data_IF_501486831493
#
_entry.id   IF_501486831493
#
_cell.length_a   1.000
_cell.length_b   1.000
_cell.length_c   1.000
_cell.angle_alpha   90.00
_cell.angle_beta   90.00
_cell.angle_gamma   90.00
#
_symmetry.space_group_name_H-M   'P 1'
#
loop_
_entity.id
_entity.type
_entity.pdbx_description
1 polymer ?
#
# COMPACT_ATOMS: atom_id res chain seq x y z
N UNK A 1 0.15 10.22 31.78
CA UNK A 1 -1.24 9.67 31.20
C UNK A 1 -2.04 9.94 29.72
N UNK A 2 -2.04 9.34 28.49
CA UNK A 2 -2.51 9.68 27.74
C UNK A 2 -4.09 9.88 27.54
N UNK A 3 -5.03 10.67 27.32
CA UNK A 3 -6.47 10.62 27.01
C UNK A 3 -7.07 11.08 25.91
N UNK A 4 -7.87 9.64 25.06
CA UNK A 4 -7.74 9.77 23.62
C UNK A 4 -9.31 10.11 23.35
N UNK A 5 -9.34 11.18 22.89
CA UNK A 5 -10.58 11.83 22.32
C UNK A 5 -11.50 11.32 20.89
N UNK A 6 -13.13 10.97 21.22
CA UNK A 6 -13.98 10.56 20.22
C UNK A 6 -13.92 11.26 19.08
N UNK A 7 -13.82 12.80 19.41
CA UNK A 7 -13.86 13.70 18.27
C UNK A 7 -12.87 15.14 18.66
N UNK A 8 -12.32 15.14 16.81
CA UNK A 8 -11.27 16.37 16.61
C UNK A 8 -12.21 18.18 16.91
N UNK A 9 -11.67 18.64 17.86
CA UNK A 9 -11.83 19.87 17.78
C UNK A 9 -11.64 20.79 16.37
N UNK A 10 -13.15 21.31 16.05
CA UNK A 10 -12.74 22.66 14.99
C UNK A 10 -11.99 23.23 15.26
N UNK A 11 -11.45 23.81 15.98
CA UNK A 11 -10.34 24.89 16.53
C UNK A 11 -9.64 25.02 17.82
N UNK A 12 -8.42 25.34 17.34
CA UNK A 12 -6.95 24.78 18.29
C UNK A 12 -6.58 23.68 17.68
N UNK A 13 -5.14 22.99 18.29
CA UNK A 13 -4.21 22.25 17.87
C UNK A 13 -5.52 20.56 17.55
N UNK A 14 -5.53 20.03 15.97
CA UNK A 14 -6.09 19.29 15.97
C UNK A 14 -5.87 17.91 16.41
N UNK A 15 -5.45 17.57 17.67
CA UNK A 15 -4.63 16.48 18.26
C UNK A 15 -6.21 15.51 18.88
N UNK A 16 -6.01 14.02 18.44
CA UNK A 16 -6.63 13.40 18.96
C UNK A 16 -5.97 12.63 20.37
N UNK A 17 -4.91 13.03 20.67
CA UNK A 17 -4.16 12.44 22.13
C UNK A 17 -3.85 13.73 22.73
N UNK A 18 -4.63 13.50 23.94
CA UNK A 18 -4.19 14.25 25.02
C UNK A 18 -2.93 14.07 25.76
N UNK A 19 -1.77 14.59 26.36
CA UNK A 19 -1.23 14.19 26.89
C UNK A 19 0.33 14.75 26.44
N UNK A 20 1.18 14.11 27.18
CA UNK A 20 2.96 14.97 27.02
C UNK A 20 3.27 13.28 26.46
N UNK A 21 4.29 13.48 25.07
CA UNK A 21 4.82 12.17 24.48
C UNK A 21 5.61 12.37 23.97
N UNK A 22 6.39 11.34 23.14
CA UNK A 22 7.50 11.84 22.14
C UNK A 22 7.82 10.30 21.47
N UNK A 23 7.92 10.65 20.20
CA UNK A 23 7.90 9.06 18.99
C UNK A 23 8.99 8.31 19.77
N UNK A 24 8.68 7.19 19.89
CA UNK A 24 9.68 6.07 20.06
C UNK A 24 9.22 5.87 22.39
N UNK A 25 8.69 6.40 22.63
CA UNK A 25 7.94 5.96 24.01
C UNK A 25 7.12 4.88 23.99
N UNK A 26 7.16 3.76 24.73
CA UNK A 26 6.49 2.80 25.33
C UNK A 26 4.90 3.49 25.54
N UNK A 27 3.94 2.21 25.47
CA UNK A 27 2.38 3.33 25.93
C UNK A 27 1.67 1.81 26.15
N UNK A 28 1.56 1.52 27.15
CA UNK A 28 0.42 0.50 27.19
C UNK A 28 -1.09 1.22 27.25
N UNK A 29 -1.70 0.25 27.16
CA UNK A 29 -3.32 0.32 26.68
C UNK A 29 -4.11 0.00 28.24
N UNK A 30 -5.06 0.76 28.62
CA UNK A 30 -5.96 0.02 30.20
C UNK A 30 -7.19 0.53 29.87
N UNK A 31 -7.53 -0.41 29.90
CA UNK A 31 -9.38 -0.69 29.84
C UNK A 31 -10.35 -1.58 30.65
N UNK A 32 -11.77 -1.19 30.73
CA UNK A 32 -12.02 -2.02 31.57
C UNK A 32 -12.28 -3.07 31.51
N UNK A 33 -12.85 -3.36 30.31
CA UNK A 33 -13.84 -4.66 29.82
C UNK A 33 -13.88 -4.78 28.19
N UNK A 34 -13.17 -5.67 27.76
CA UNK A 34 -12.95 -6.74 26.39
C UNK A 34 -13.83 -7.66 26.02
N UNK A 35 -15.12 -7.30 24.81
CA UNK A 35 -15.47 -8.31 24.05
C UNK A 35 -14.28 -8.27 23.33
N UNK A 36 -14.45 -8.03 21.96
CA UNK A 36 -13.86 -8.05 20.73
C UNK A 36 -12.56 -7.32 20.57
N UNK A 37 -12.18 -6.69 21.31
CA UNK A 37 -10.90 -6.00 21.16
C UNK A 37 -10.75 -4.50 20.35
N UNK A 38 -12.19 -4.88 19.54
CA UNK A 38 -11.81 -3.29 18.66
C UNK A 38 -11.42 -2.26 19.03
N UNK A 39 -11.70 -1.77 20.40
CA UNK A 39 -11.69 -0.22 20.81
C UNK A 39 -9.77 -0.24 21.48
N UNK A 40 -9.77 -1.30 21.61
CA UNK A 40 -8.23 -1.15 21.99
C UNK A 40 -6.84 -1.49 20.55
N UNK A 41 -7.58 -1.99 20.01
CA UNK A 41 -7.28 -2.10 18.08
C UNK A 41 -6.77 -0.56 18.14
N UNK A 42 -7.83 0.01 17.43
CA UNK A 42 -8.26 1.13 17.35
C UNK A 42 -7.13 2.18 17.76
N UNK A 43 -7.42 2.22 19.67
CA UNK A 43 -6.53 3.28 20.27
C UNK A 43 -5.14 3.03 19.97
N UNK A 44 -4.81 1.51 19.50
CA UNK A 44 -3.39 1.26 19.36
C UNK A 44 -2.57 1.69 18.20
N UNK A 45 -3.99 1.50 16.88
CA UNK A 45 -3.26 2.08 15.53
C UNK A 45 -3.17 3.69 15.91
N UNK A 46 -4.08 4.27 16.36
CA UNK A 46 -4.07 5.95 16.66
C UNK A 46 -2.06 6.11 17.22
N UNK A 47 -1.95 5.55 18.51
CA UNK A 47 -0.84 5.91 19.41
C UNK A 47 0.06 5.99 18.38
N UNK A 48 -0.05 4.56 17.17
CA UNK A 48 1.51 4.33 16.24
C UNK A 48 1.60 4.98 15.35
N UNK A 49 0.20 5.20 15.07
CA UNK A 49 0.58 6.47 13.87
C UNK A 49 1.44 7.21 14.31
N UNK A 50 0.85 8.00 15.63
CA UNK A 50 1.71 9.32 16.64
C UNK A 50 3.16 8.76 17.04
N UNK A 51 3.91 7.45 16.60
CA UNK A 51 5.18 7.32 16.98
C UNK A 51 5.60 6.44 18.32
N UNK A 52 3.95 5.98 18.60
CA UNK A 52 4.31 5.20 20.41
C UNK A 52 4.53 3.79 19.83
N UNK A 53 5.11 3.11 20.82
CA UNK A 53 5.02 1.85 20.72
C UNK A 53 4.28 0.91 21.77
N UNK A 54 3.10 0.22 21.59
CA UNK A 54 1.99 -0.09 21.99
C UNK A 54 2.57 -1.71 21.61
N UNK A 55 2.48 -1.83 22.89
CA UNK A 55 3.47 -3.94 23.12
C UNK A 55 2.22 -3.90 24.41
N UNK A 56 2.00 -3.72 24.32
CA UNK A 56 0.46 -4.23 26.05
C UNK A 56 -0.60 -3.42 26.46
N UNK A 57 -1.48 -4.74 26.91
CA UNK A 57 -3.09 -4.05 27.22
C UNK A 57 -2.96 -4.62 28.35
N UNK A 58 -3.38 -3.88 29.38
CA UNK A 58 -4.13 -4.61 30.82
C UNK A 58 -5.85 -3.82 30.80
N UNK A 59 -6.74 -4.95 31.27
CA UNK A 59 -7.55 -5.12 31.24
C UNK A 59 -8.08 -5.84 32.53
N UNK A 60 -9.71 -5.26 33.03
CA UNK A 60 -10.07 -5.38 34.05
C UNK A 60 -11.02 -7.08 33.92
N UNK A 61 -11.94 -7.09 33.02
CA UNK A 61 -12.48 -7.72 32.56
C UNK A 61 -12.48 -7.78 31.24
N UNK A 62 -11.90 -9.78 30.85
CA UNK A 62 -11.74 -10.02 29.66
C UNK A 62 -12.89 -11.01 29.42
N UNK A 63 -14.11 -10.58 28.56
CA UNK A 63 -14.83 -11.45 28.38
C UNK A 63 -15.37 -13.02 27.72
N UNK A 64 -14.07 -13.16 27.21
CA UNK A 64 -13.70 -14.62 26.75
C UNK A 64 -14.75 -14.25 25.54
N UNK A 65 -14.91 -13.32 24.49
CA UNK A 65 -15.05 -13.72 23.50
C UNK A 65 -14.48 -13.46 22.21
N UNK A 66 -13.18 -13.99 22.06
CA UNK A 66 -11.94 -13.77 21.18
C UNK A 66 -11.43 -12.11 21.04
N UNK A 67 -11.49 -11.56 22.07
CA UNK A 67 -10.71 -10.46 22.66
C UNK A 67 -9.35 -10.29 22.51
N UNK A 68 -9.13 -11.36 23.38
CA UNK A 68 -7.74 -11.45 23.76
C UNK A 68 -6.76 -12.04 22.51
N UNK A 69 -7.53 -13.07 21.96
CA UNK A 69 -6.88 -13.30 20.56
C UNK A 69 -6.76 -12.65 19.18
N UNK A 70 -7.61 -11.46 19.13
CA UNK A 70 -7.71 -10.51 18.69
C UNK A 70 -6.88 -9.41 18.67
N UNK A 71 -6.33 -9.07 19.78
CA UNK A 71 -5.31 -8.31 20.65
C UNK A 71 -3.80 -8.59 20.14
N UNK A 72 -3.81 -9.78 20.56
CA UNK A 72 -2.12 -10.94 20.32
C UNK A 72 -1.70 -11.12 19.12
N UNK A 73 -3.08 -11.35 18.34
CA UNK A 73 -2.46 -11.28 16.59
C UNK A 73 -2.30 -10.26 16.09
N UNK A 74 -2.15 -9.02 16.93
CA UNK A 74 -1.94 -7.56 16.27
C UNK A 74 -0.67 -6.86 17.04
N UNK A 75 -0.05 -8.05 17.55
CA UNK A 75 1.44 -7.44 18.93
C UNK A 75 1.15 -7.21 19.82
N UNK A 76 0.09 -7.23 20.51
CA UNK A 76 -0.51 -6.52 21.71
C UNK A 76 -0.54 -7.77 22.42
N UNK A 77 0.52 -7.95 23.97
CA UNK A 77 0.35 -8.55 24.51
C UNK A 77 -1.09 -8.39 25.72
N UNK A 78 -2.22 -8.93 25.74
CA UNK A 78 -3.03 -8.57 26.63
C UNK A 78 -3.12 -9.22 27.75
N UNK A 79 -2.82 -8.45 28.78
CA UNK A 79 -3.64 -9.48 30.74
C UNK A 79 -4.72 -8.50 31.19
N UNK A 80 -5.02 -9.49 31.72
CA UNK A 80 -6.65 -9.54 32.33
C UNK A 80 -6.42 -10.14 33.98
N UNK A 81 -7.01 -8.76 34.66
CA UNK A 81 -7.64 -9.14 36.42
C UNK A 81 -7.96 -10.21 36.21
N UNK A 82 -9.44 -10.73 35.32
CA UNK A 82 -10.65 -11.56 35.83
C UNK A 82 -10.34 -12.03 34.51
N UNK A 83 -11.05 -13.10 34.01
CA UNK A 83 -11.77 -13.59 32.67
C UNK A 83 -13.65 -13.92 34.01
N UNK A 84 -14.40 -13.59 32.44
CA UNK A 84 -15.85 -13.94 33.22
C UNK A 84 -16.20 -15.35 33.42
N UNK A 85 -15.32 -16.36 33.07
CA UNK A 85 -15.36 -17.42 34.21
C UNK A 85 -14.76 -17.28 35.33
N UNK A 86 -13.70 -16.64 36.04
CA UNK A 86 -12.97 -16.67 36.53
C UNK A 86 -14.17 -15.55 37.80
N UNK A 87 -14.54 -14.91 37.27
CA UNK A 87 -15.37 -14.08 38.16
C UNK A 87 -17.03 -14.55 38.69
N UNK A 88 -17.61 -15.88 37.31
CA UNK A 88 -18.38 -16.42 37.74
C UNK A 88 -18.38 -17.37 39.01
N UNK A 89 -16.71 -17.96 38.97
CA UNK A 89 -16.36 -18.73 40.09
C UNK A 89 -16.77 -18.05 41.38
N UNK A 90 -15.79 -16.61 41.64
CA UNK A 90 -16.03 -15.81 42.68
C UNK A 90 -17.23 -15.48 43.22
N UNK A 91 -18.27 -15.24 42.40
CA UNK A 91 -19.51 -15.04 42.69
C UNK A 91 -20.42 -15.68 42.99
N UNK A 92 -20.36 -16.90 42.86
CA UNK A 92 -21.05 -18.48 43.02
C UNK A 92 -19.98 -19.21 44.45
N UNK A 93 -18.69 -19.23 44.62
CA UNK A 93 -18.42 -18.96 45.68
C UNK A 93 -18.88 -18.09 47.24
N UNK A 94 -18.69 -17.02 46.70
CA UNK A 94 -19.41 -16.03 47.59
C UNK A 94 -21.12 -15.87 47.68
N UNK A 95 -21.51 -17.38 47.51
CA UNK A 95 -23.04 -17.12 47.34
C UNK A 95 -23.68 -15.80 46.92
N UNK A 96 -23.09 -15.15 45.89
CA UNK A 96 -23.69 -13.76 45.44
C UNK A 96 -24.74 -14.33 43.98
N UNK A 97 -24.48 -15.42 43.21
CA UNK A 97 -25.15 -16.04 41.96
C UNK A 97 -25.45 -17.41 42.67
N UNK A 98 -26.38 -18.10 42.06
CA UNK A 98 -26.62 -19.40 41.79
C UNK A 98 -26.20 -20.33 40.99
N UNK A 99 -26.07 -21.50 40.91
CA UNK A 99 -25.43 -22.25 40.14
C UNK A 99 -25.47 -22.66 38.44
N UNK A 100 -27.19 -22.35 38.80
CA UNK A 100 -27.49 -21.97 37.05
C UNK A 100 -27.21 -20.71 36.22
N UNK A 101 -26.93 -19.93 37.01
CA UNK A 101 -26.24 -18.56 36.58
C UNK A 101 -24.93 -18.89 36.07
N UNK A 102 -24.18 -19.86 36.89
CA UNK A 102 -22.66 -20.14 36.46
C UNK A 102 -22.84 -20.91 34.50
N UNK A 103 -23.86 -21.97 34.59
CA UNK A 103 -24.19 -22.27 33.61
C UNK A 103 -24.62 -21.66 32.52
N UNK A 104 -25.56 -20.85 32.47
CA UNK A 104 -26.22 -19.83 31.68
C UNK A 104 -25.32 -18.99 30.45
N UNK A 105 -24.41 -18.33 31.86
CA UNK A 105 -23.07 -17.96 31.33
C UNK A 105 -22.07 -18.45 30.76
N UNK A 106 -21.87 -19.91 31.23
CA UNK A 106 -20.96 -20.66 30.07
C UNK A 106 -21.20 -20.74 29.06
N UNK A 107 -22.68 -21.01 28.88
CA UNK A 107 -23.17 -21.74 27.66
C UNK A 107 -23.17 -20.39 26.17
N UNK A 108 -23.84 -19.09 27.32
CA UNK A 108 -23.40 -17.54 26.35
C UNK A 108 -22.05 -17.41 25.44
N UNK A 109 -21.33 -17.97 26.57
CA UNK A 109 -19.70 -17.88 26.20
C UNK A 109 -19.28 -18.55 24.92
N UNK A 110 -19.90 -19.95 25.04
CA UNK A 110 -19.98 -20.86 23.80
C UNK A 110 -20.03 -20.37 22.61
N UNK A 111 -21.44 -19.67 22.71
CA UNK A 111 -22.40 -19.38 21.09
C UNK A 111 -21.85 -18.33 20.95
N UNK A 112 -21.20 -16.82 22.02
CA UNK A 112 -21.21 -16.02 21.65
C UNK A 112 -19.60 -15.33 21.52
N UNK A 113 -19.30 -15.75 20.22
CA UNK A 113 -17.86 -15.78 19.79
C UNK A 113 -17.89 -14.23 18.81
N UNK A 114 -17.24 -13.19 19.40
CA UNK A 114 -16.92 -11.64 18.39
C UNK A 114 -16.08 -12.47 17.14
N UNK A 115 -16.27 -11.44 15.92
CA UNK A 115 -15.63 -11.82 14.71
C UNK A 115 -13.76 -12.16 15.16
N UNK A 116 -13.45 -12.67 14.36
CA UNK A 116 -11.83 -12.57 14.47
C UNK A 116 -11.48 -11.57 13.52
N UNK A 117 -10.59 -11.02 14.00
CA UNK A 117 -10.32 -9.40 13.60
C UNK A 117 -8.53 -10.20 13.34
N UNK A 118 -8.77 -10.36 11.76
CA UNK A 118 -7.09 -10.60 11.48
C UNK A 118 -6.72 -9.15 11.18
N UNK A 119 -5.28 -9.24 11.74
CA UNK A 119 -4.38 -8.26 10.99
C UNK A 119 -4.30 -8.27 9.27
N UNK A 120 -4.77 -7.24 9.01
CA UNK A 120 -4.88 -6.66 7.86
C UNK A 120 -3.62 -7.07 6.74
N UNK A 121 -3.43 -8.28 6.62
CA UNK A 121 -2.04 -8.63 6.04
C UNK A 121 -2.39 -8.25 3.99
N UNK A 122 -1.75 -7.37 3.70
CA UNK A 122 -1.80 -6.85 2.30
C UNK A 122 -1.65 -8.13 1.55
N UNK A 123 -0.50 -9.15 1.71
CA UNK A 123 -0.29 -10.01 1.27
C UNK A 123 -0.83 -11.10 0.59
N UNK A 124 -2.08 -11.12 1.58
CA UNK A 124 -3.12 -12.42 1.53
C UNK A 124 -4.35 -11.90 0.99
N UNK A 125 -4.53 -10.51 1.42
CA UNK A 125 -5.88 -10.15 0.92
C UNK A 125 -6.16 -10.09 -0.90
N UNK A 126 -6.82 -10.45 -1.27
CA UNK A 126 -7.04 -10.26 -3.15
C UNK A 126 -7.05 -8.92 -3.02
N UNK A 127 -7.16 -8.54 -4.42
CA UNK A 127 -6.59 -7.16 -5.14
C UNK A 127 -8.53 -6.19 -5.07
N UNK A 128 -9.51 -6.90 -5.30
CA UNK A 128 -10.61 -6.51 -4.75
C UNK A 128 -10.81 -6.20 -3.67
N UNK A 129 -10.42 -6.62 -2.73
CA UNK A 129 -10.67 -6.34 -0.82
C UNK A 129 -10.20 -4.97 -0.66
N UNK A 130 -8.74 -4.88 -1.48
CA UNK A 130 -7.68 -3.75 -1.02
C UNK A 130 -8.06 -2.69 -2.13
N UNK A 131 -8.57 -2.98 -3.30
CA UNK A 131 -9.16 -1.72 -4.18
C UNK A 131 -10.45 -0.84 -2.90
N UNK A 132 -11.04 -1.32 -2.25
CA UNK A 132 -12.40 -0.33 -1.32
C UNK A 132 -11.08 0.34 -0.16
N UNK A 133 -9.82 -0.37 0.23
CA UNK A 133 -9.05 0.33 1.27
C UNK A 133 -7.81 1.33 0.57
N UNK A 134 -8.10 1.62 -0.81
CA UNK A 134 -7.55 2.53 -1.68
C UNK A 134 -7.89 4.25 -1.03
N UNK A 135 -7.10 4.79 -0.94
CA UNK A 135 -7.57 6.29 -0.83
C UNK A 135 -7.38 6.79 -2.05
N UNK A 136 -6.88 6.62 -2.67
CA UNK A 136 -6.51 7.43 -3.90
C UNK A 136 -7.34 6.75 -5.00
N UNK A 137 -8.13 6.96 -6.22
CA UNK A 137 -9.31 6.46 -7.02
C UNK A 137 -8.21 5.89 -8.03
N UNK A 138 -7.17 6.06 -8.59
CA UNK A 138 -6.16 5.39 -9.47
C UNK A 138 -5.30 4.23 -8.51
N UNK A 139 -5.76 4.20 -7.62
CA UNK A 139 -5.25 3.17 -6.93
C UNK A 139 -5.98 2.04 -6.80
N UNK A 140 -7.46 2.16 -6.15
CA UNK A 140 -8.63 1.67 -6.62
C UNK A 140 -8.46 1.23 -8.04
N UNK A 141 -8.97 1.77 -9.01
CA UNK A 141 -8.77 1.49 -10.61
C UNK A 141 -8.20 0.51 -10.42
N UNK A 142 -6.09 0.55 -10.42
CA UNK A 142 -5.29 -0.56 -10.50
C UNK A 142 -5.64 -1.85 -9.98
N UNK A 143 -6.13 -1.98 -8.96
CA UNK A 143 -6.27 -3.43 -8.69
C UNK A 143 -7.34 -3.83 -9.08
N UNK A 144 -8.67 -3.13 -9.46
CA UNK A 144 -9.73 -3.62 -10.27
C UNK A 144 -8.89 -3.84 -11.83
N UNK A 145 -8.32 -3.13 -12.24
CA UNK A 145 -7.61 -3.79 -13.76
C UNK A 145 -6.88 -5.18 -13.52
N UNK A 146 -6.10 -4.83 -12.21
CA UNK A 146 -5.39 -6.26 -12.10
C UNK A 146 -6.33 -7.36 -11.84
N UNK A 147 -7.55 -7.61 -11.55
CA UNK A 147 -8.06 -8.69 -11.44
C UNK A 147 -8.69 -9.00 -12.54
N UNK A 148 -9.19 -8.01 -12.95
CA UNK A 148 -10.14 -7.83 -14.31
C UNK A 148 -9.65 -9.28 -15.48
N UNK A 149 -8.34 -8.43 -15.76
CA UNK A 149 -7.14 -8.77 -16.51
C UNK A 149 -6.11 -9.99 -16.56
N UNK A 150 -6.64 -10.18 -15.14
CA UNK A 150 -5.36 -11.34 -14.52
C UNK A 150 -3.78 -11.15 -14.79
N UNK A 151 -3.56 -9.83 -14.82
CA UNK A 151 -2.09 -9.18 -14.71
C UNK A 151 -2.01 -8.08 -13.75
N UNK A 152 -0.92 -8.63 -13.35
CA UNK A 152 0.33 -7.08 -12.60
C UNK A 152 1.87 -6.55 -13.17
N UNK A 153 1.39 -6.62 -14.56
CA UNK A 153 2.63 -5.61 -15.57
C UNK A 153 2.59 -4.82 -15.17
N UNK A 154 3.25 -3.89 -14.98
CA UNK A 154 3.65 -2.70 -15.26
C UNK A 154 4.87 -2.56 -16.84
N UNK A 155 4.59 -2.93 -17.83
CA UNK A 155 5.41 -2.56 -18.89
C UNK A 155 6.32 -1.16 -19.30
N UNK A 156 7.65 -1.33 -18.92
CA UNK A 156 8.28 -0.05 -19.40
C UNK A 156 8.89 -0.43 -20.23
N UNK A 157 7.87 0.78 -21.27
CA UNK A 157 8.44 0.95 -22.43
C UNK A 157 9.55 1.87 -22.78
N UNK A 158 11.11 1.40 -22.50
CA UNK A 158 12.10 2.24 -22.46
C UNK A 158 12.85 2.42 -23.82
N UNK A 159 12.12 2.68 -24.95
CA UNK A 159 12.30 2.90 -26.39
C UNK A 159 12.13 4.23 -26.44
N UNK A 160 13.55 4.57 -27.70
CA UNK A 160 13.37 6.29 -28.47
C UNK A 160 12.74 6.57 -29.18
N UNK A 161 12.12 6.25 -29.87
CA UNK A 161 11.08 6.20 -31.10
C UNK A 161 9.06 6.14 -30.52
N UNK A 162 8.69 7.15 -31.17
CA UNK A 162 7.30 7.03 -30.49
C UNK A 162 6.55 6.21 -30.77
N UNK A 163 6.60 5.83 -32.70
CA UNK A 163 6.00 4.98 -33.25
C UNK A 163 6.90 3.35 -32.19
N UNK A 164 7.66 3.04 -32.10
CA UNK A 164 7.70 1.83 -31.44
C UNK A 164 7.63 1.68 -30.02
N UNK A 165 6.82 2.71 -29.19
CA UNK A 165 6.14 3.00 -28.01
C UNK A 165 4.64 2.54 -28.67
N UNK A 166 4.19 3.05 -29.44
CA UNK A 166 2.87 3.02 -30.04
C UNK A 166 2.32 1.69 -30.35
N UNK A 167 3.46 1.14 -31.13
CA UNK A 167 3.28 -0.62 -31.72
C UNK A 167 3.10 -1.29 -30.22
N UNK A 168 4.06 -1.03 -29.77
CA UNK A 168 4.61 -1.82 -28.18
C UNK A 168 3.03 -2.10 -27.30
N UNK A 169 2.57 -0.82 -27.32
CA UNK A 169 1.56 -0.26 -26.54
C UNK A 169 -0.10 -0.78 -27.00
N UNK A 170 -0.25 -0.92 -28.14
CA UNK A 170 -1.52 -1.48 -28.97
C UNK A 170 -1.10 -3.40 -28.95
N UNK A 171 0.08 -3.96 -29.06
CA UNK A 171 0.69 -5.33 -29.12
C UNK A 171 0.16 -5.54 -27.78
N UNK A 172 1.12 -4.86 -26.48
CA UNK A 172 1.03 -5.54 -25.18
C UNK A 172 -0.17 -4.89 -24.61
N UNK A 173 -1.05 -3.70 -24.80
CA UNK A 173 -2.15 -2.89 -24.00
C UNK A 173 -3.57 -4.42 -23.82
N UNK A 174 -3.53 -5.27 -24.51
CA UNK A 174 -4.41 -6.04 -23.70
C UNK A 174 -3.89 -6.82 -22.31
N UNK A 175 -2.66 -7.04 -22.19
CA UNK A 175 -2.18 -7.80 -21.09
C UNK A 175 -1.54 -7.08 -19.98
N UNK A 176 -1.28 -5.54 -19.84
CA UNK A 176 -0.86 -4.93 -19.15
C UNK A 176 -1.54 -4.04 -18.02
N UNK A 177 -1.72 -3.65 -16.96
CA UNK A 177 -2.71 -2.76 -16.06
C UNK A 177 -1.92 -1.71 -16.42
N UNK A 178 -0.56 -1.03 -16.78
CA UNK A 178 0.15 0.28 -16.54
C UNK A 178 1.10 0.02 -17.62
N UNK A 179 1.45 1.08 -18.50
CA UNK A 179 2.38 1.15 -19.58
C UNK A 179 3.17 2.48 -18.72
N UNK A 180 4.75 2.37 -18.42
CA UNK A 180 5.27 2.88 -17.99
C UNK A 180 5.94 3.50 -19.12
N UNK A 181 6.28 5.19 -19.32
CA UNK A 181 7.50 5.70 -20.25
C UNK A 181 8.27 6.46 -19.09
N UNK A 182 9.59 6.83 -20.42
CA UNK A 182 10.37 7.92 -19.72
C UNK A 182 9.87 8.79 -21.18
N UNK A 183 9.18 10.21 -21.07
CA UNK A 183 9.08 11.04 -22.28
C UNK A 183 10.32 11.93 -22.97
N UNK A 184 11.29 11.89 -21.55
CA UNK A 184 12.30 12.72 -22.00
C UNK A 184 13.47 11.95 -22.88
N UNK A 185 13.44 10.74 -23.04
CA UNK A 185 14.31 10.04 -24.11
C UNK A 185 13.89 9.73 -25.19
N UNK A 186 12.81 10.27 -25.75
CA UNK A 186 11.94 9.92 -27.06
C UNK A 186 12.51 11.01 -27.85
N UNK A 187 12.80 10.96 -28.66
CA UNK A 187 13.69 11.78 -29.84
C UNK A 187 12.63 12.56 -30.69
N UNK A 188 11.67 12.41 -30.95
CA UNK A 188 10.44 12.40 -31.99
C UNK A 188 8.94 12.71 -30.54
N UNK A 189 8.77 12.96 -29.73
CA UNK A 189 7.76 13.38 -28.84
C UNK A 189 7.33 14.53 -29.01
N UNK A 190 5.94 14.30 -29.25
CA UNK A 190 4.78 15.13 -30.45
C UNK A 190 3.34 14.98 -29.31
N UNK A 191 3.09 15.92 -29.18
CA UNK A 191 1.33 16.10 -28.94
C UNK A 191 0.36 14.98 -29.55
N UNK A 192 0.70 14.37 -30.69
CA UNK A 192 -0.04 13.51 -31.61
C UNK A 192 0.48 12.22 -30.83
N UNK A 193 1.97 12.18 -30.02
CA UNK A 193 2.06 10.90 -29.91
C UNK A 193 1.49 10.45 -28.53
N UNK A 194 1.33 11.50 -27.39
CA UNK A 194 0.32 11.43 -26.56
C UNK A 194 -0.70 11.47 -26.68
N UNK A 195 -1.60 11.42 -27.52
CA UNK A 195 -3.19 11.62 -28.17
C UNK A 195 -2.76 9.88 -28.60
N UNK A 196 -2.29 9.44 -29.19
CA UNK A 196 -2.43 8.05 -30.11
C UNK A 196 -2.57 7.01 -28.80
N UNK A 197 -1.29 7.81 -27.69
CA UNK A 197 -1.07 6.81 -26.54
C UNK A 197 -2.35 6.55 -25.36
N UNK A 198 -3.16 8.13 -25.41
CA UNK A 198 -4.50 7.86 -24.48
C UNK A 198 -5.11 6.97 -25.91
N UNK A 199 -5.50 7.11 -26.67
CA UNK A 199 -6.46 6.23 -27.61
C UNK A 199 -6.06 4.87 -27.01
N UNK A 200 -4.67 4.16 -27.06
CA UNK A 200 -4.59 2.86 -26.53
C UNK A 200 -4.52 2.62 -25.28
N UNK A 201 -4.60 3.78 -24.75
CA UNK A 201 -5.01 3.18 -22.72
C UNK A 201 -6.31 3.24 -22.59
N UNK A 202 -7.39 3.81 -23.23
CA UNK A 202 -8.53 3.77 -23.61
C UNK A 202 -9.75 2.04 -24.42
N UNK A 203 -8.49 2.02 -25.19
CA UNK A 203 -9.02 0.90 -26.10
C UNK A 203 -8.70 0.19 -25.23
N UNK A 204 -7.75 -0.81 -24.94
CA UNK A 204 -6.88 -1.86 -24.18
C UNK A 204 -7.09 -1.23 -22.52
N UNK A 205 -7.78 -0.41 -21.95
CA UNK A 205 -8.20 -0.13 -20.90
C UNK A 205 -6.72 -0.96 -19.78
N UNK A 206 -5.98 0.08 -20.02
CA UNK A 206 -4.64 -0.04 -19.14
C UNK A 206 -4.40 1.59 -18.93
N UNK A 207 -3.75 1.90 -17.68
CA UNK A 207 -2.99 3.23 -16.94
C UNK A 207 -1.78 3.52 -17.75
N UNK A 208 -1.32 5.34 -18.16
CA UNK A 208 -0.33 5.50 -18.33
C UNK A 208 0.65 5.93 -16.48
N UNK A 209 1.70 5.57 -17.17
CA UNK A 209 3.17 6.05 -15.89
C UNK A 209 3.90 7.08 -16.85
N UNK A 210 4.31 7.99 -16.08
CA UNK A 210 5.08 8.60 -16.57
C UNK A 210 6.51 8.28 -15.25
N UNK A 211 7.38 7.82 -15.25
CA UNK A 211 9.04 7.75 -14.08
C UNK A 211 9.47 8.82 -14.14
N UNK A 212 8.93 9.76 -14.15
CA UNK A 212 9.53 11.01 -13.98
C UNK A 212 11.45 11.31 -12.87
N UNK A 213 10.47 10.29 -11.81
CA UNK A 213 11.05 10.49 -10.53
C UNK A 213 11.43 11.88 -10.36
N UNK A 214 10.34 12.63 -10.24
CA UNK A 214 10.34 14.06 -9.45
C UNK A 214 11.38 13.94 -8.10
N UNK A 215 12.07 15.06 -7.97
CA UNK A 215 13.07 15.24 -6.97
C UNK A 215 14.02 16.61 -6.78
N UNK A 216 12.88 17.61 -6.66
CA UNK A 216 13.13 18.93 -6.47
C UNK A 216 12.39 19.96 -5.86
N UNK A 217 12.66 21.40 -5.26
CA UNK A 217 11.29 21.56 -4.14
C UNK A 217 10.29 22.38 -5.42
N UNK A 218 9.43 22.72 -3.95
CA UNK A 218 7.97 22.98 -4.56
C UNK A 218 7.62 23.42 -5.70
N UNK A 219 7.90 24.77 -5.88
CA UNK A 219 7.08 25.44 -7.07
C UNK A 219 7.98 25.15 -8.25
N UNK A 220 9.57 24.27 -8.54
CA UNK A 220 10.19 23.78 -9.31
C UNK A 220 9.32 22.23 -9.87
N UNK A 221 8.72 21.26 -9.02
CA UNK A 221 8.24 20.37 -9.69
C UNK A 221 6.59 20.67 -10.08
N UNK A 222 5.95 21.59 -9.68
CA UNK A 222 5.09 22.04 -10.02
C UNK A 222 4.60 22.54 -11.43
N UNK A 223 5.81 23.29 -11.83
CA UNK A 223 6.15 23.52 -13.91
C UNK A 223 6.75 22.96 -14.57
N UNK A 224 7.36 21.52 -13.31
CA UNK A 224 8.21 20.25 -14.77
C UNK A 224 6.93 19.34 -14.77
N UNK A 225 5.82 19.42 -13.72
CA UNK A 225 5.16 18.71 -13.79
C UNK A 225 3.49 18.61 -14.67
N UNK A 226 3.19 20.03 -14.82
CA UNK A 226 1.99 20.94 -15.21
C UNK A 226 2.43 21.55 -16.89
N UNK A 227 3.53 22.14 -16.61
CA UNK A 227 4.26 23.16 -18.18
C UNK A 227 5.21 22.14 -18.98
N UNK A 228 5.89 23.29 -19.60
CA UNK A 228 6.74 22.79 -20.73
C UNK A 228 6.46 22.21 -22.13
N UNK A 229 7.52 21.35 -22.39
CA UNK A 229 7.02 20.62 -23.80
C UNK A 229 6.08 19.46 -23.18
N UNK A 230 6.29 18.53 -22.24
CA UNK A 230 5.81 17.41 -22.08
C UNK A 230 4.75 17.12 -21.55
N UNK A 231 4.21 18.69 -20.58
CA UNK A 231 3.16 18.74 -19.62
C UNK A 231 2.14 17.53 -19.00
N UNK A 232 3.25 16.81 -18.35
CA UNK A 232 3.38 15.38 -17.91
C UNK A 232 1.66 15.21 -17.01
N UNK A 233 1.37 16.20 -16.08
CA UNK A 233 -0.41 15.80 -15.66
C UNK A 233 -1.10 15.82 -16.92
N UNK A 234 -1.18 16.83 -18.00
CA UNK A 234 -2.41 16.39 -18.68
C UNK A 234 -2.78 15.10 -19.56
N UNK A 235 -2.16 13.90 -18.72
CA UNK A 235 -1.83 12.38 -19.98
C UNK A 235 -1.49 11.52 -18.66
N UNK A 236 -0.24 11.44 -18.10
CA UNK A 236 -0.28 10.45 -16.96
C UNK A 236 -1.04 10.06 -16.36
N UNK A 237 -1.66 9.63 -15.81
CA UNK A 237 -2.42 8.80 -14.47
C UNK A 237 -1.51 8.51 -13.81
N UNK A 238 -0.25 8.51 -13.32
CA UNK A 238 0.45 8.15 -12.50
C UNK A 238 2.27 8.85 -12.81
N UNK A 239 2.54 9.46 -11.77
CA UNK A 239 3.90 9.77 -11.75
C UNK A 239 4.82 8.92 -10.57
N UNK A 240 6.37 9.20 -10.65
CA UNK A 240 7.38 8.72 -9.47
C UNK A 240 8.03 10.01 -9.04
N UNK A 241 8.19 9.99 -7.48
CA UNK A 241 8.50 11.09 -6.69
C UNK A 241 9.66 10.48 -6.08
N UNK A 242 10.48 10.54 -5.52
CA UNK A 242 11.57 10.72 -4.82
C UNK A 242 10.43 11.53 -3.35
N UNK A 243 10.97 10.80 -2.24
CA UNK A 243 11.12 11.58 -0.73
C UNK A 243 11.63 12.15 -0.30
N UNK A 244 12.85 12.86 -1.02
CA UNK A 244 14.40 13.51 -0.41
C UNK A 244 13.69 14.71 -0.15
N UNK A 245 12.95 15.63 -0.83
CA UNK A 245 12.10 16.93 -0.46
C UNK A 245 11.01 17.01 0.49
N UNK A 246 10.96 15.72 1.08
CA UNK A 246 9.99 15.49 2.06
C UNK A 246 8.52 15.73 1.98
N UNK A 247 7.69 15.18 3.09
CA UNK A 247 6.04 16.01 2.52
C UNK A 247 5.26 16.87 1.72
N UNK A 248 6.08 18.33 1.42
CA UNK A 248 5.59 19.35 0.85
C UNK A 248 5.29 18.77 -0.29
N UNK A 249 5.79 18.49 -1.04
CA UNK A 249 6.63 18.37 -2.54
C UNK A 249 4.92 17.70 -2.79
N UNK A 250 4.53 16.90 -2.31
CA UNK A 250 2.85 16.20 -2.52
C UNK A 250 1.94 16.72 -2.41
N UNK A 251 1.95 17.53 -2.02
CA UNK A 251 1.06 18.78 -1.55
C UNK A 251 0.75 19.87 -2.53
N UNK A 252 1.85 19.74 -3.00
CA UNK A 252 2.20 20.37 -4.46
C UNK A 252 1.81 19.82 -5.95
N UNK A 253 2.26 18.74 -5.50
CA UNK A 253 1.09 17.68 -6.91
C UNK A 253 -0.26 18.51 -6.74
N UNK A 254 -0.94 18.38 -5.44
CA UNK A 254 -2.36 18.78 -5.82
C UNK A 254 -2.65 20.22 -6.58
N UNK A 255 -1.69 20.88 -6.00
CA UNK A 255 -1.98 22.53 -6.20
C UNK A 255 -1.72 22.46 -8.10
N UNK A 256 -0.56 21.64 -8.47
CA UNK A 256 -1.12 21.71 -9.98
C UNK A 256 -1.54 21.02 -11.09
N UNK A 257 -2.70 20.47 -10.19
CA UNK A 257 -4.06 19.64 -10.57
C UNK A 257 -5.16 20.76 -10.73
N UNK A 258 -5.50 21.53 -10.25
CA UNK A 258 -6.36 22.68 -10.29
C UNK A 258 -7.25 22.81 -11.38
N UNK A 259 -6.55 22.91 -12.73
CA UNK A 259 -7.41 22.73 -13.83
C UNK A 259 -7.64 20.97 -14.81
N UNK A 260 -7.72 20.33 -14.14
CA UNK A 260 -7.32 18.82 -14.14
C UNK A 260 -8.54 17.80 -13.83
N UNK A 261 -9.25 17.53 -14.24
CA UNK A 261 -10.69 17.00 -13.44
C UNK A 261 -10.26 15.36 -13.09
N UNK A 262 -9.21 14.74 -14.03
CA UNK A 262 -9.06 13.11 -14.04
C UNK A 262 -8.21 12.89 -12.77
N UNK A 263 -8.20 12.18 -12.23
CA UNK A 263 -7.58 11.54 -11.09
C UNK A 263 -6.02 11.77 -11.16
N UNK A 264 -5.43 12.10 -10.85
CA UNK A 264 -4.14 11.16 -10.92
C UNK A 264 -3.22 10.81 -9.86
N UNK A 265 -2.18 10.03 -9.55
CA UNK A 265 -1.45 9.28 -8.63
C UNK A 265 0.26 9.63 -8.79
N UNK A 266 0.90 9.25 -7.23
CA UNK A 266 1.70 9.03 -6.92
C UNK A 266 2.40 7.82 -6.48
N UNK A 267 3.54 7.67 -7.01
CA UNK A 267 4.68 6.28 -6.61
C UNK A 267 5.68 6.83 -5.72
N UNK A 268 5.71 6.75 -4.75
CA UNK A 268 6.89 7.18 -3.92
C UNK A 268 7.91 6.20 -4.01
N UNK A 269 9.07 6.54 -4.23
CA UNK A 269 10.18 5.93 -4.16
C UNK A 269 11.04 5.41 -3.25
N UNK A 270 10.58 4.54 -2.58
CA UNK A 270 11.04 4.27 -1.48
C UNK A 270 12.48 3.07 -0.97
N UNK A 271 12.68 2.58 -1.88
CA UNK A 271 13.96 1.45 -2.44
C UNK A 271 14.19 1.51 -3.97
N UNK A 272 15.37 1.46 -4.47
CA UNK A 272 16.19 1.53 -5.60
C UNK A 272 16.60 0.10 -5.63
N UNK A 273 16.45 -1.05 -7.00
CA UNK A 273 16.94 -1.99 -7.31
C UNK A 273 17.99 -1.46 -7.55
N UNK A 274 19.10 -0.80 -7.65
CA UNK A 274 20.38 -0.07 -8.53
C UNK A 274 21.40 -0.82 -7.03
N UNK A 275 22.70 -1.50 -7.46
CA UNK A 275 23.60 -1.56 -6.67
C UNK A 275 24.07 -0.02 -5.78
N UNK A 276 24.32 -0.06 -4.82
CA UNK A 276 24.80 0.89 -3.58
C UNK A 276 23.49 2.13 -3.74
N UNK A 277 22.34 1.45 -3.71
CA UNK A 277 21.22 2.59 -3.35
C UNK A 277 21.65 3.54 -1.65
N UNK A 278 21.39 4.83 -2.00
CA UNK A 278 20.94 5.40 -0.57
C UNK A 278 19.48 5.39 0.09
N UNK A 279 18.68 5.15 -0.34
CA UNK A 279 17.29 4.47 -0.30
C UNK A 279 17.07 3.65 0.89
N UNK A 280 17.87 3.95 1.98
CA UNK A 280 17.94 3.11 2.98
C UNK A 280 17.67 3.21 4.58
N UNK A 281 17.61 2.73 5.36
CA UNK A 281 17.37 3.60 7.00
C UNK A 281 16.11 4.46 7.27
N UNK A 282 16.79 5.41 7.29
CA UNK A 282 15.57 6.82 7.88
C UNK A 282 14.99 6.90 6.59
N UNK A 283 15.65 6.79 5.44
CA UNK A 283 14.94 7.40 4.26
C UNK A 283 13.94 6.86 3.81
N UNK A 284 14.37 5.27 3.90
CA UNK A 284 13.15 4.28 3.47
C UNK A 284 11.61 4.57 4.33
N UNK A 285 11.96 4.49 5.66
CA UNK A 285 10.68 4.58 6.69
C UNK A 285 9.97 6.21 6.62
N UNK A 286 11.31 7.58 6.44
CA UNK A 286 10.20 8.75 6.35
C UNK A 286 9.68 8.30 4.45
N UNK A 287 10.34 7.63 3.70
CA UNK A 287 9.32 7.70 2.35
C UNK A 287 7.56 6.64 2.61
N UNK A 288 8.03 5.38 3.69
CA UNK A 288 6.73 4.88 3.81
C UNK A 288 5.51 5.92 4.43
N UNK A 289 6.65 6.74 5.32
CA UNK A 289 5.40 7.69 6.35
C UNK A 289 4.84 8.65 5.68
N UNK A 290 5.25 9.05 4.20
CA UNK A 290 4.91 9.98 3.46
C UNK A 290 3.64 9.49 2.29
N UNK A 291 4.04 8.56 2.30
CA UNK A 291 3.06 7.47 1.23
C UNK A 291 2.07 6.75 2.06
N UNK A 292 2.13 6.27 3.17
CA UNK A 292 1.05 6.30 4.42
C UNK A 292 0.12 7.08 4.44
N UNK A 293 0.51 8.58 4.54
CA UNK A 293 -0.48 9.74 5.17
C UNK A 293 -1.44 10.13 4.02
N UNK A 294 -0.81 10.38 2.92
CA UNK A 294 -1.63 11.10 1.87
C UNK A 294 -2.04 10.50 0.66
N UNK A 295 -3.33 10.73 0.48
CA UNK A 295 -4.48 10.59 -0.24
C UNK A 295 -3.99 10.46 -1.98
N UNK A 296 -2.89 11.24 -2.12
CA UNK A 296 -2.53 11.16 -3.66
C UNK A 296 -1.63 9.96 -3.90
N UNK A 297 -1.16 9.37 -3.12
CA UNK A 297 0.04 8.43 -2.96
C UNK A 297 -1.37 6.87 -3.34
N UNK A 298 -0.22 6.63 -4.57
CA UNK A 298 -1.21 5.06 -4.97
C UNK A 298 -0.24 4.16 -4.35
N UNK A 299 1.04 4.13 -4.58
CA UNK A 299 1.53 3.33 -4.23
C UNK A 299 3.14 3.75 -3.70
N UNK A 300 3.82 2.44 -3.46
CA UNK A 300 5.71 2.67 -3.37
C UNK A 300 6.62 1.66 -4.10
N UNK A 301 7.30 2.64 -4.79
CA UNK A 301 8.96 1.93 -5.10
C UNK A 301 9.21 1.28 -4.41
N UNK A 302 9.60 -0.19 -3.94
CA UNK A 302 10.37 -0.76 -3.20
C UNK A 302 10.79 -2.53 -4.15
N UNK A 303 11.58 -3.26 -3.15
CA UNK A 303 11.97 -4.44 -3.68
C UNK A 303 11.66 -5.47 -2.51
N UNK A 304 11.53 -4.96 -1.64
CA UNK A 304 10.68 -5.99 -0.05
C UNK A 304 9.29 -5.56 -0.14
N UNK A 305 8.75 -6.12 1.05
CA UNK A 305 7.69 -5.70 1.89
C UNK A 305 8.09 -5.18 3.09
N UNK A 306 8.03 -3.31 2.36
CA UNK A 306 8.18 -2.50 3.71
C UNK A 306 6.90 -1.50 4.35
N UNK A 307 5.51 -2.30 4.07
CA UNK A 307 4.69 -1.37 4.32
C UNK A 307 3.32 -2.39 4.89
N UNK A 308 2.78 -1.96 5.82
CA UNK A 308 1.43 -2.72 5.96
C UNK A 308 0.13 -2.29 5.28
N UNK A 309 0.18 -1.45 4.84
CA UNK A 309 -1.06 -0.50 4.36
C UNK A 309 -1.63 -1.17 3.25
N UNK A 310 -2.79 -1.34 2.85
CA UNK A 310 -3.75 -2.88 2.13
C UNK A 310 -4.01 -2.03 1.05
N UNK A 311 -4.09 -0.57 1.56
CA UNK A 311 -4.65 0.31 -0.06
C UNK A 311 -3.36 0.69 -0.66
N UNK A 312 -2.11 0.78 -0.18
CA UNK A 312 -0.85 1.14 -0.90
C UNK A 312 -0.43 0.22 -2.15
N UNK A 313 0.02 0.04 -3.33
CA UNK A 313 0.56 -0.76 -4.50
C UNK A 313 1.94 -1.17 -4.23
N UNK A 314 2.40 -1.88 -4.08
CA UNK A 314 3.78 -2.73 -4.39
C UNK A 314 4.08 -2.66 -5.59
N UNK A 315 4.93 -1.54 -6.20
CA UNK A 315 5.53 -1.60 -7.19
C UNK A 315 7.34 -1.78 -7.27
N UNK A 316 7.35 -2.68 -8.15
CA UNK A 316 8.77 -3.36 -8.24
C UNK A 316 9.46 -3.89 -9.46
N UNK A 317 10.53 -2.79 -9.89
CA UNK A 317 10.97 -2.93 -10.94
C UNK A 317 12.14 -4.02 -10.55
N UNK A 318 12.94 -4.13 -11.91
CA UNK A 318 14.34 -5.50 -12.01
C UNK A 318 13.08 -6.58 -11.90
N UNK A 319 12.62 -6.81 -13.24
CA UNK A 319 12.20 -8.38 -12.91
C UNK A 319 12.48 -8.85 -14.46
N UNK A 320 12.72 -10.30 -14.65
CA UNK A 320 13.39 -10.68 -15.39
C UNK A 320 13.00 -12.43 -15.32
N UNK A 321 12.63 -13.09 -16.22
CA UNK A 321 12.06 -14.57 -15.45
C UNK A 321 13.67 -15.05 -15.55
N UNK A 322 14.30 -14.99 -16.15
CA UNK A 322 15.86 -15.48 -15.20
C UNK A 322 16.55 -14.60 -14.74
N UNK A 323 17.33 -14.91 -13.23
CA UNK A 323 18.19 -14.05 -12.57
C UNK A 323 19.35 -13.60 -13.58
N UNK A 324 19.42 -12.20 -13.12
CA UNK A 324 20.39 -11.78 -13.85
C UNK A 324 20.48 -10.23 -13.32
N UNK A 325 22.27 -9.85 -13.78
CA UNK A 325 22.72 -8.16 -13.97
C UNK A 325 23.45 -7.84 -15.28
N UNK A 326 22.58 -6.84 -15.47
CA UNK A 326 23.35 -5.90 -16.55
C UNK A 326 24.53 -5.40 -16.27
N UNK A 327 24.95 -4.54 -17.59
CA UNK A 327 26.40 -4.31 -17.42
C UNK A 327 26.15 -2.59 -16.73
N UNK A 328 25.19 -2.07 -16.37
CA UNK A 328 24.90 -0.83 -15.81
C UNK A 328 24.39 -0.83 -14.30
N UNK A 329 24.33 -2.38 -13.89
CA UNK A 329 24.34 -2.68 -12.34
C UNK A 329 22.89 -2.36 -12.05
N UNK A 330 21.82 -2.76 -12.48
CA UNK A 330 20.67 -3.17 -12.42
C UNK A 330 20.59 -5.12 -12.54
N UNK A 331 19.79 -4.88 -10.88
CA UNK A 331 19.86 -6.37 -10.71
C UNK A 331 18.22 -6.65 -11.09
N UNK A 332 18.30 -8.15 -10.99
CA UNK A 332 17.06 -8.93 -11.76
C UNK A 332 16.67 -10.06 -11.29
N UNK A 333 15.48 -9.87 -10.68
CA UNK A 333 14.43 -11.28 -9.65
C UNK A 333 13.38 -11.82 -10.51
N UNK A 334 13.50 -12.95 -10.36
CA UNK A 334 12.19 -14.07 -11.01
C UNK A 334 10.91 -13.69 -10.60
N UNK A 335 10.22 -13.46 -11.54
CA UNK A 335 8.86 -13.14 -11.25
C UNK A 335 7.76 -13.48 -9.87
N UNK A 336 8.33 -15.04 -9.27
CA UNK A 336 7.99 -15.45 -8.20
C UNK A 336 8.74 -15.16 -6.87
N UNK A 337 9.77 -14.67 -7.05
CA UNK A 337 10.76 -13.80 -6.39
C UNK A 337 10.00 -13.02 -5.44
N UNK A 338 9.96 -11.95 -6.51
CA UNK A 338 9.18 -10.87 -6.56
C UNK A 338 7.67 -10.40 -5.72
N UNK A 339 7.03 -11.57 -6.26
CA UNK A 339 5.76 -11.72 -5.87
C UNK A 339 5.63 -12.08 -4.59
N UNK A 340 6.65 -12.77 -4.10
CA UNK A 340 6.75 -13.79 -2.68
C UNK A 340 7.61 -12.46 -1.72
N UNK A 341 8.46 -11.89 -2.36
CA UNK A 341 9.12 -10.24 -2.03
C UNK A 341 7.76 -9.24 -1.35
N UNK A 342 6.32 -9.33 -2.40
CA UNK A 342 5.44 -8.58 -1.58
C UNK A 342 5.09 -7.43 -3.20
N UNK A 343 5.48 -7.85 -4.13
CA UNK A 343 4.86 -7.19 -5.15
C UNK A 343 3.46 -6.98 -5.93
N UNK A 344 3.00 -6.03 -5.99
CA UNK A 344 1.85 -6.01 -6.23
C UNK A 344 1.73 -6.05 -7.65
N UNK A 345 2.34 -5.19 -8.38
CA UNK A 345 2.83 -4.91 -9.52
C UNK A 345 3.86 -4.60 -9.97
N UNK A 346 4.43 -5.71 -11.23
CA UNK A 346 5.60 -5.87 -11.63
C UNK A 346 6.38 -5.15 -12.84
N UNK A 347 7.25 -4.12 -12.76
CA UNK A 347 7.41 -3.19 -13.81
C UNK A 347 9.06 -4.22 -14.42
N UNK A 348 8.07 -4.44 -16.19
CA UNK A 348 8.94 -5.28 -16.64
C UNK A 348 9.42 -4.40 -17.96
N UNK A 349 10.79 -4.55 -18.16
CA UNK A 349 11.24 -3.72 -19.13
C UNK A 349 11.94 -4.18 -20.30
N UNK A 350 13.28 -4.76 -20.57
CA UNK A 350 14.04 -5.11 -21.29
C UNK A 350 13.64 -6.88 -21.64
N UNK A 351 12.94 -7.68 -20.20
CA UNK A 351 12.41 -8.52 -20.45
C UNK A 351 11.38 -8.97 -21.89
N UNK A 352 10.73 -8.34 -22.22
CA UNK A 352 9.41 -7.87 -23.15
C UNK A 352 10.11 -7.13 -24.10
N UNK A 353 11.10 -5.94 -24.26
CA UNK A 353 11.29 -5.03 -25.55
C UNK A 353 12.20 -5.78 -26.34
N UNK A 354 13.47 -6.35 -25.65
CA UNK A 354 14.38 -7.11 -26.65
C UNK A 354 14.65 -8.70 -26.95
N UNK A 355 13.18 -8.91 -26.63
CA UNK A 355 12.42 -10.34 -26.91
C UNK A 355 12.26 -10.28 -28.48
N UNK A 356 12.63 -11.45 -29.05
CA UNK A 356 12.21 -11.42 -30.54
C UNK A 356 10.65 -11.70 -30.80
N UNK A 357 9.93 -11.96 -30.19
CA UNK A 357 8.28 -12.11 -30.02
C UNK A 357 7.76 -11.24 -28.35
N UNK A 358 8.08 -10.26 -28.82
CA UNK A 358 7.42 -9.31 -27.67
C UNK A 358 5.80 -9.39 -27.30
N UNK A 359 5.20 -10.28 -27.85
CA UNK A 359 3.58 -10.20 -27.36
C UNK A 359 3.55 -12.05 -26.86
N UNK A 360 4.55 -12.81 -27.14
CA UNK A 360 4.70 -14.30 -26.38
C UNK A 360 5.56 -14.00 -25.05
N UNK A 361 6.39 -12.63 -25.11
CA UNK A 361 7.15 -12.78 -24.16
C UNK A 361 6.12 -12.01 -22.67
N UNK A 362 5.03 -10.98 -23.25
CA UNK A 362 4.19 -10.37 -22.59
C UNK A 362 3.51 -11.37 -21.57
N UNK A 363 2.90 -12.06 -22.82
CA UNK A 363 1.68 -13.79 -22.06
C UNK A 363 2.80 -14.51 -21.14
N UNK A 364 4.02 -14.48 -21.31
CA UNK A 364 4.16 -15.56 -20.18
C UNK A 364 4.62 -14.47 -18.73
N UNK A 365 5.58 -13.48 -18.80
CA UNK A 365 5.28 -12.55 -17.91
C UNK A 365 3.97 -12.47 -16.96
N UNK A 366 3.10 -12.40 -17.68
CA UNK A 366 1.57 -12.31 -17.54
C UNK A 366 1.00 -13.58 -16.43
N UNK A 367 1.34 -14.52 -17.39
CA UNK A 367 0.97 -15.89 -16.18
C UNK A 367 1.85 -16.45 -15.12
N UNK A 368 3.40 -16.08 -15.42
CA UNK A 368 4.05 -16.24 -13.97
C UNK A 368 3.87 -15.25 -12.86
N UNK A 369 3.73 -14.11 -13.54
CA UNK A 369 3.35 -13.77 -12.39
C UNK A 369 1.91 -13.69 -11.79
N UNK A 370 0.66 -13.73 -12.47
CA UNK A 370 -0.27 -13.74 -12.35
C UNK A 370 -0.27 -15.44 -10.85
N UNK A 371 0.32 -16.53 -11.50
CA UNK A 371 0.46 -18.17 -10.73
C UNK A 371 0.76 -16.99 -9.14
N UNK A 372 2.09 -17.04 -9.72
CA UNK A 372 2.67 -16.37 -8.47
C UNK A 372 1.54 -15.76 -7.15
N UNK A 373 0.68 -14.81 -7.47
CA UNK A 373 0.05 -14.17 -6.90
C UNK A 373 -1.21 -14.73 -6.19
N UNK A 374 -1.65 -15.51 -7.41
CA UNK A 374 -2.18 -17.16 -6.81
C UNK A 374 -1.94 -17.57 -5.87
N UNK A 375 -0.80 -17.76 -5.77
CA UNK A 375 0.06 -18.64 -4.88
C UNK A 375 -0.07 -18.20 -3.62
N UNK A 376 0.07 -16.95 -3.70
CA UNK A 376 0.69 -16.17 -2.65
C UNK A 376 -0.97 -15.67 -1.42
N UNK A 377 -1.90 -15.75 -2.06
CA UNK A 377 -3.01 -15.70 -1.81
C UNK A 377 -3.80 -16.68 -1.21
N UNK A 378 -3.32 -17.92 -1.29
CA UNK A 378 -3.86 -18.66 -1.28
C UNK A 378 -3.10 -19.77 -0.30
N UNK A 379 -1.91 -19.31 0.26
CA UNK A 379 -1.51 -20.12 0.99
C UNK A 379 -2.24 -19.08 3.09
#
# INVERSE_FOLDING_TARGET
MLLMRKQTKTYGTKKIIEGKFKPGDSCVIIDDVVTSGSSILETADILRREGLKVTEAFVVIDREQNGKKNIESHGILMRSLYTTTKLMTYLLKANKIAANIVKDVTDYLLISKAPIISPDNRLTMPFHIRAEKCKNAIGSKLFHLMESKQSTICLAADLTKADAVIELADLAGPHIVLLKTHVDILEDFSDNFIKRLKELAKKHDFLLMEDRKFADIENTVCLQYEKGIYKIAQWADVVTVHAIAGQSIIDDFKNSLKNISEPRGLFILAEMSSKGALTIGDYMQDAISIAEISDMVVGVVCQSDIFSSPGLIQLTPGVRILKSTDDLGQQYNTPESVVNSGADLAVVGRGITEAEDKLAATLKYKEELWAAYIKRITL
#
